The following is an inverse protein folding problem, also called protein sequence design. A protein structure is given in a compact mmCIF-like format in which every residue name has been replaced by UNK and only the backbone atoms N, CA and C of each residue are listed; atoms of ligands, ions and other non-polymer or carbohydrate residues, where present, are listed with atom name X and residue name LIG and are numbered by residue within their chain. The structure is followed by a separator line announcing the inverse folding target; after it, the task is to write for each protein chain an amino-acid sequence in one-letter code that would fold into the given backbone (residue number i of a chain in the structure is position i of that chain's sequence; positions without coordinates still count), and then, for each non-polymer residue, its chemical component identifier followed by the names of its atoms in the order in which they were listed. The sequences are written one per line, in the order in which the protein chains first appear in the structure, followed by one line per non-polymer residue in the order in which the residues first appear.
data_IF_913785583812
#
_entry.id   IF_913785583812
#
_cell.length_a   1.000
_cell.length_b   1.000
_cell.length_c   1.000
_cell.angle_alpha   90.00
_cell.angle_beta   90.00
_cell.angle_gamma   90.00
#
_symmetry.space_group_name_H-M   'P 1'
#
loop_
_entity.id
_entity.type
_entity.pdbx_description
1 polymer ?
#
# COMPACT_ATOMS: atom_id res chain seq x y z
N UNK A 1 21.75 -5.84 16.44
CA UNK A 1 20.47 -4.93 15.82
C UNK A 1 20.45 -5.44 14.33
N UNK A 2 19.70 -6.01 14.01
CA UNK A 2 18.63 -6.90 12.86
C UNK A 2 18.23 -5.37 12.14
N UNK A 3 18.27 -5.20 10.80
CA UNK A 3 18.09 -4.11 10.46
C UNK A 3 16.45 -4.23 9.92
N UNK A 4 15.86 -3.83 10.13
CA UNK A 4 14.57 -3.96 9.62
C UNK A 4 14.43 -3.60 8.22
N UNK A 5 14.91 -4.50 7.05
CA UNK A 5 14.73 -3.78 5.70
C UNK A 5 13.57 -3.90 5.00
N UNK A 6 12.54 -4.64 5.71
CA UNK A 6 11.52 -5.02 4.27
C UNK A 6 10.39 -4.96 5.00
N UNK A 7 9.77 -3.72 4.94
CA UNK A 7 8.47 -3.17 5.27
C UNK A 7 6.87 -3.65 4.56
N UNK A 8 6.18 -4.30 5.37
CA UNK A 8 4.96 -4.98 5.18
C UNK A 8 4.16 -3.57 5.23
N UNK A 9 3.94 -2.79 4.49
CA UNK A 9 3.03 -1.65 4.07
C UNK A 9 1.84 -1.81 3.13
N UNK A 10 0.33 -1.62 3.43
CA UNK A 10 -0.89 -1.20 2.53
C UNK A 10 -1.13 0.67 2.47
N UNK A 11 -0.78 0.84 1.01
CA UNK A 11 -0.75 2.24 0.85
C UNK A 11 -2.64 2.70 0.31
N UNK A 12 -3.68 3.45 0.91
CA UNK A 12 -5.30 3.40 0.21
C UNK A 12 -4.90 4.67 0.12
N UNK A 13 -5.38 4.89 -1.49
CA UNK A 13 -5.38 6.42 -1.46
C UNK A 13 -6.84 6.52 -1.84
N UNK A 14 -7.36 7.87 -1.57
CA UNK A 14 -8.58 8.58 -2.29
C UNK A 14 -7.97 9.57 -3.56
N UNK A 15 -8.80 9.83 -4.48
CA UNK A 15 -8.32 10.86 -5.82
C UNK A 15 -9.19 11.69 -5.80
N UNK A 16 -8.93 13.24 -5.93
CA UNK A 16 -9.92 13.94 -6.21
C UNK A 16 -9.97 13.78 -7.76
N UNK A 17 -11.21 13.19 -8.21
CA UNK A 17 -12.37 13.19 -9.75
C UNK A 17 -11.88 12.19 -9.78
N UNK A 18 -12.71 11.50 -11.03
CA UNK A 18 -12.68 10.01 -11.79
C UNK A 18 -12.27 10.36 -13.29
N UNK A 19 -10.38 10.99 -13.34
CA UNK A 19 -10.00 10.45 -14.07
C UNK A 19 -9.54 8.81 -14.11
N UNK A 20 -9.46 8.22 -15.14
CA UNK A 20 -8.16 7.08 -15.61
C UNK A 20 -7.45 6.65 -15.56
N UNK A 21 -6.16 8.28 -16.60
CA UNK A 21 -5.10 8.37 -16.95
C UNK A 21 -4.45 8.36 -15.81
N UNK A 22 -4.78 9.69 -14.99
CA UNK A 22 -3.79 9.85 -14.00
C UNK A 22 -3.27 8.67 -13.19
N UNK A 23 -4.07 7.52 -12.77
CA UNK A 23 -3.36 6.21 -12.53
C UNK A 23 -2.68 5.55 -13.01
N UNK A 24 -2.16 5.87 -14.17
CA UNK A 24 -0.89 4.77 -14.74
C UNK A 24 0.51 5.63 -14.38
N UNK A 25 0.50 6.85 -14.36
CA UNK A 25 1.93 7.18 -14.03
C UNK A 25 2.44 7.44 -12.52
N UNK A 26 1.54 6.87 -11.83
CA UNK A 26 1.97 6.79 -10.30
C UNK A 26 2.56 5.20 -10.63
N UNK A 27 2.36 4.16 -11.49
CA UNK A 27 2.82 3.02 -11.47
C UNK A 27 4.49 3.52 -12.12
N UNK A 28 4.52 4.06 -13.45
CA UNK A 28 5.79 4.21 -13.90
C UNK A 28 6.91 4.62 -13.06
N UNK A 29 6.32 5.58 -11.92
CA UNK A 29 7.28 5.90 -10.79
C UNK A 29 7.56 5.53 -10.06
N UNK A 30 6.97 4.17 -9.50
CA UNK A 30 7.12 3.67 -8.70
C UNK A 30 8.05 2.28 -8.54
N UNK A 31 8.77 2.13 -10.02
CA UNK A 31 9.73 1.04 -10.35
C UNK A 31 10.82 1.34 -9.83
N UNK A 32 11.20 2.67 -9.65
CA UNK A 32 12.62 3.42 -9.18
C UNK A 32 12.54 3.82 -7.61
N UNK A 33 11.67 3.13 -6.71
CA UNK A 33 12.07 3.45 -5.37
C UNK A 33 11.53 1.69 -4.58
N UNK A 34 11.23 0.69 -5.15
CA UNK A 34 11.26 -0.44 -4.62
C UNK A 34 11.87 -0.81 -3.16
N UNK A 35 12.88 0.13 -3.24
CA UNK A 35 14.04 0.06 -2.07
C UNK A 35 14.13 1.01 -0.72
N UNK A 36 12.55 1.60 -0.31
CA UNK A 36 12.37 2.61 0.47
C UNK A 36 11.34 2.58 1.13
N UNK A 37 10.76 2.03 1.26
CA UNK A 37 9.08 1.72 1.71
C UNK A 37 8.82 2.87 2.54
N UNK A 38 9.69 3.60 3.65
CA UNK A 38 9.26 4.45 4.64
C UNK A 38 9.01 6.17 3.61
N UNK A 39 9.31 6.38 2.68
CA UNK A 39 8.93 7.76 1.77
C UNK A 39 8.03 7.39 0.87
N UNK A 40 7.62 6.00 0.45
CA UNK A 40 6.52 6.47 -0.45
C UNK A 40 4.95 7.08 0.40
N UNK A 41 4.65 6.51 1.05
CA UNK A 41 3.69 7.41 1.63
C UNK A 41 3.79 8.65 1.65
N UNK A 42 4.67 9.69 1.54
CA UNK A 42 4.91 11.15 1.70
C UNK A 42 4.40 11.44 0.13
N UNK A 43 5.67 10.26 -0.84
CA UNK A 43 5.18 10.81 -2.28
C UNK A 43 4.05 10.58 -2.85
N UNK A 44 3.30 9.50 -2.56
CA UNK A 44 2.38 8.97 -2.65
C UNK A 44 0.92 10.27 -2.56
N UNK A 45 1.37 10.61 -1.22
CA UNK A 45 0.30 12.23 -1.31
C UNK A 45 1.06 13.26 -2.21
N UNK A 46 1.72 13.61 -3.05
CA UNK A 46 2.48 14.38 -3.85
C UNK A 46 1.55 13.83 -5.61
N UNK A 47 1.09 12.72 -5.44
CA UNK A 47 -0.03 12.33 -6.45
C UNK A 47 -1.17 12.48 -6.47
N UNK A 48 -1.65 12.82 -5.50
CA UNK A 48 -2.96 12.85 -4.87
C UNK A 48 -4.18 14.35 -5.18
N UNK A 49 -3.33 14.99 -5.83
CA UNK A 49 -3.83 16.45 -5.60
C UNK A 49 -3.79 17.34 -4.72
N UNK A 50 -4.65 18.60 -4.89
CA UNK A 50 -4.64 19.00 -3.24
C UNK A 50 -5.52 18.61 -2.60
N UNK A 51 -6.35 17.53 -2.52
CA UNK A 51 -7.52 17.29 -1.64
C UNK A 51 -7.42 15.50 -1.45
N UNK A 52 -6.72 14.64 -2.19
CA UNK A 52 -6.49 13.33 -2.04
C UNK A 52 -6.06 13.09 -0.45
N UNK A 53 -6.12 12.24 -0.03
CA UNK A 53 -6.18 11.57 1.25
C UNK A 53 -5.59 10.11 0.84
N UNK A 54 -4.14 9.86 1.95
CA UNK A 54 -3.79 8.35 1.90
C UNK A 54 -3.86 8.18 3.51
N UNK A 55 -3.79 6.76 3.06
CA UNK A 55 -3.90 6.07 4.78
C UNK A 55 -2.68 4.77 4.35
N UNK A 56 -1.81 4.95 5.23
CA UNK A 56 -0.80 3.79 5.66
C UNK A 56 -0.87 2.79 6.53
N UNK A 57 -1.19 1.55 6.43
CA UNK A 57 -1.22 0.49 7.38
C UNK A 57 -0.40 -0.29 7.23
N UNK A 58 0.82 -0.39 8.90
CA UNK A 58 1.74 -1.29 9.36
C UNK A 58 0.93 -1.65 10.56
N UNK A 59 1.83 -3.21 10.29
CA UNK A 59 1.81 -4.02 11.71
C UNK A 59 2.37 -4.01 12.73
N UNK A 60 4.10 -3.17 12.32
CA UNK A 60 4.94 -3.17 13.13
C UNK A 60 5.13 -1.79 13.60
N UNK A 61 4.46 -1.35 15.10
CA UNK A 61 4.58 -0.27 15.75
C UNK A 61 5.61 1.04 15.68
N UNK A 62 6.50 0.18 15.81
CA UNK A 62 8.34 0.77 15.16
C UNK A 62 8.26 1.49 13.71
N UNK A 63 7.72 1.05 12.95
CA UNK A 63 8.15 1.14 11.44
C UNK A 63 6.77 2.26 11.34
N UNK A 64 5.62 2.15 11.79
CA UNK A 64 4.60 3.24 12.13
C UNK A 64 5.20 4.60 12.32
N UNK A 65 5.81 4.79 13.53
CA UNK A 65 6.15 5.59 14.46
C UNK A 65 7.47 6.64 13.25
N UNK A 66 8.50 5.13 12.70
CA UNK A 66 9.56 5.72 11.74
C UNK A 66 8.87 6.98 10.62
N UNK A 67 7.60 5.87 10.48
CA UNK A 67 6.80 6.28 8.94
C UNK A 67 6.59 7.77 9.09
N UNK A 68 6.29 7.71 10.65
CA UNK A 68 5.57 9.18 11.09
C UNK A 68 6.51 10.68 11.03
N UNK A 69 8.05 10.21 11.70
CA UNK A 69 8.81 11.29 12.27
C UNK A 69 9.23 11.01 10.60
N UNK A 70 9.55 10.47 9.79
CA UNK A 70 10.12 10.98 8.61
C UNK A 70 8.95 11.68 7.55
N UNK A 71 7.96 11.71 8.02
CA UNK A 71 6.78 12.80 6.97
C UNK A 71 6.83 13.51 7.82
N UNK A 72 6.66 13.62 9.24
CA UNK A 72 6.77 15.24 10.04
C UNK A 72 7.96 15.98 9.65
N UNK A 73 9.08 15.26 9.38
CA UNK A 73 10.43 16.44 8.56
C UNK A 73 10.41 17.18 7.27
N UNK A 74 9.47 16.88 6.80
CA UNK A 74 9.35 17.58 5.54
C UNK A 74 7.87 17.84 5.15
N UNK A 75 6.84 17.22 5.35
CA UNK A 75 5.52 17.18 5.20
C UNK A 75 4.72 17.33 6.55
N UNK A 76 4.87 18.23 7.82
CA UNK A 76 4.05 18.03 8.60
C UNK A 76 2.32 18.47 8.23
N UNK A 77 2.48 19.68 7.62
CA UNK A 77 1.64 19.76 7.24
C UNK A 77 0.37 18.99 6.19
N UNK A 78 0.70 18.14 5.54
CA UNK A 78 -0.27 16.82 5.56
C UNK A 78 -0.37 15.94 6.38
N UNK A 79 0.18 15.81 7.77
CA UNK A 79 -0.38 14.75 8.70
C UNK A 79 -1.49 15.63 9.31
N UNK A 80 -1.19 17.15 9.82
CA UNK A 80 -1.68 18.21 10.56
C UNK A 80 -3.14 18.42 10.29
N UNK A 81 -3.05 18.22 8.82
CA UNK A 81 -4.42 18.53 8.01
C UNK A 81 -5.04 16.79 7.75
N UNK A 82 -4.84 15.81 7.86
CA UNK A 82 -5.64 14.34 8.04
C UNK A 82 -5.69 14.03 7.04
N UNK A 83 -4.23 14.43 5.78
CA UNK A 83 -4.69 13.95 4.42
C UNK A 83 -3.22 12.95 4.51
N UNK A 84 -2.59 12.46 5.36
CA UNK A 84 -1.87 11.29 5.63
C UNK A 84 -2.56 11.13 7.03
N UNK A 85 -2.78 9.81 6.61
CA UNK A 85 -3.07 9.00 8.03
C UNK A 85 -1.82 7.48 8.04
N UNK A 86 -1.61 7.50 8.93
CA UNK A 86 -0.48 6.11 9.67
C UNK A 86 -1.70 5.41 11.08
N UNK A 87 -1.65 4.23 10.50
CA UNK A 87 -2.02 3.35 11.04
C UNK A 87 -1.47 1.86 11.45
N UNK A 88 -1.21 2.14 13.22
CA UNK A 88 -0.93 0.62 13.44
C UNK A 88 -2.34 -0.84 13.47
N UNK A 89 -2.05 -1.40 12.10
CA UNK A 89 -2.81 -2.56 11.91
C UNK A 89 -2.19 -3.36 11.20
N UNK A 90 -3.57 -4.66 10.72
CA UNK A 90 -3.01 -5.66 9.83
C UNK A 90 -3.85 -5.47 8.51
N UNK A 91 -2.35 -5.20 7.56
CA UNK A 91 -2.84 -4.16 6.11
C UNK A 91 -3.99 -5.26 5.32
N UNK A 92 -3.90 -6.79 5.85
CA UNK A 92 -4.96 -7.71 5.21
C UNK A 92 -6.36 -6.65 5.28
N UNK A 93 -6.59 -6.89 6.12
CA UNK A 93 -7.65 -5.72 6.41
C UNK A 93 -8.00 -4.83 5.87
N UNK A 94 -7.03 -3.84 5.38
CA UNK A 94 -7.49 -2.74 5.18
C UNK A 94 -7.89 -1.38 6.05
N UNK A 95 -8.46 -0.69 5.80
CA UNK A 95 -9.19 0.25 6.86
C UNK A 95 -10.46 0.49 6.45
N UNK A 96 -11.52 0.16 7.41
CA UNK A 96 -12.81 0.12 6.64
C UNK A 96 -13.52 1.51 7.55
N UNK A 97 -12.97 2.47 7.87
CA UNK A 97 -13.40 3.55 8.97
C UNK A 97 -13.26 4.60 7.72
N UNK A 98 -12.58 4.40 6.65
CA UNK A 98 -12.62 5.27 5.59
C UNK A 98 -13.75 4.64 4.01
N UNK A 99 -13.91 3.44 4.19
CA UNK A 99 -15.14 3.01 3.74
C UNK A 99 -14.87 2.48 1.79
N UNK A 100 -14.51 3.33 0.88
CA UNK A 100 -13.50 2.96 -0.01
C UNK A 100 -12.89 3.93 -0.51
N UNK A 101 -11.57 3.37 -1.39
CA UNK A 101 -10.40 4.20 -1.65
C UNK A 101 -10.30 3.69 -3.30
N UNK A 102 -9.91 4.76 -4.24
CA UNK A 102 -9.62 4.88 -5.61
C UNK A 102 -8.94 4.01 -6.30
N UNK A 103 -7.79 3.97 -5.21
CA UNK A 103 -6.39 3.28 -5.81
C UNK A 103 -5.70 2.41 -4.25
N UNK A 104 -5.63 1.40 -4.35
CA UNK A 104 -4.89 0.39 -3.22
C UNK A 104 -3.71 0.25 -3.99
N UNK A 105 -2.60 0.28 -3.12
CA UNK A 105 -1.05 -0.29 -3.41
C UNK A 105 -0.56 -1.33 -2.16
N UNK A 106 0.06 -2.45 -2.66
CA UNK A 106 0.43 -3.56 -1.33
C UNK A 106 1.80 -3.57 -1.58
N UNK A 107 2.87 -3.13 -0.50
CA UNK A 107 3.51 -3.02 -0.78
C UNK A 107 4.59 -4.74 0.02
N UNK A 108 3.40 -5.70 -0.24
CA UNK A 108 4.44 -7.06 0.51
C UNK A 108 3.41 -7.90 -0.55
N UNK A 109 3.93 -8.86 -0.84
CA UNK A 109 3.47 -9.92 -1.29
C UNK A 109 2.53 -11.41 -0.95
N UNK A 110 1.02 -10.87 -1.31
CA UNK A 110 0.10 -11.47 -0.78
C UNK A 110 -0.19 -12.97 -1.15
N UNK A 111 -0.06 -14.42 -0.52
CA UNK A 111 -0.59 -15.78 -1.29
C UNK A 111 -1.69 -15.62 -2.32
N UNK A 112 -2.75 -14.59 -1.31
CA UNK A 112 -4.04 -14.42 -2.36
C UNK A 112 -4.40 -12.96 -2.35
N UNK A 113 -5.10 -12.80 -3.40
CA UNK A 113 -5.75 -11.48 -3.16
C UNK A 113 -6.49 -11.10 -2.04
N UNK A 114 -6.29 -10.62 -1.03
CA UNK A 114 -7.19 -10.30 0.02
C UNK A 114 -8.57 -9.53 -0.10
N UNK A 115 -9.59 -10.45 0.21
CA UNK A 115 -11.20 -10.19 0.07
C UNK A 115 -11.66 -8.64 0.33
N UNK A 116 -11.07 -8.75 1.69
CA UNK A 116 -11.08 -6.91 2.41
C UNK A 116 -10.76 -6.09 1.79
N UNK A 117 -9.57 -6.35 0.77
CA UNK A 117 -8.94 -5.21 0.29
C UNK A 117 -10.02 -4.70 -0.83
N UNK A 118 -10.62 -6.01 -1.82
CA UNK A 118 -11.46 -5.72 -2.85
C UNK A 118 -12.80 -5.24 -2.11
N UNK A 119 -13.17 -5.79 -1.77
CA UNK A 119 -14.90 -4.63 -0.92
C UNK A 119 -14.44 -3.43 -0.79
N UNK A 120 -13.12 -2.95 -0.26
CA UNK A 120 -12.72 -1.40 0.29
C UNK A 120 -12.23 -0.76 -1.22
N UNK A 121 -12.08 -1.65 -2.39
CA UNK A 121 -12.46 -0.98 -3.78
C UNK A 121 -13.37 -0.25 -4.28
N UNK A 122 -13.38 1.23 -4.67
CA UNK A 122 -14.33 2.25 -5.08
C UNK A 122 -14.64 1.58 -6.40
N UNK A 123 -15.85 2.29 -6.89
CA UNK A 123 -16.08 1.61 -8.18
C UNK A 123 -15.06 2.38 -9.33
N UNK A 124 -15.08 1.89 -9.88
CA UNK A 124 -14.18 2.58 -10.79
C UNK A 124 -12.70 2.84 -10.38
N UNK A 125 -12.00 1.71 -9.19
CA UNK A 125 -10.96 1.84 -8.76
C UNK A 125 -9.75 0.73 -8.82
N UNK A 126 -8.65 0.83 -8.56
CA UNK A 126 -7.55 0.25 -9.23
C UNK A 126 -6.54 -0.13 -7.74
N UNK A 127 -6.76 -1.78 -7.92
CA UNK A 127 -5.13 -2.00 -6.85
C UNK A 127 -3.75 -2.79 -7.60
N UNK A 128 -2.97 -2.25 -6.94
CA UNK A 128 -1.94 -3.13 -7.15
C UNK A 128 -1.46 -4.18 -6.22
N UNK A 129 -0.93 -5.32 -6.29
CA UNK A 129 -1.17 -6.27 -5.32
C UNK A 129 0.22 -7.11 -5.94
N UNK A 130 1.43 -7.51 -5.45
CA UNK A 130 2.38 -8.54 -5.33
C UNK A 130 1.59 -9.72 -4.96
N UNK A 131 1.16 -11.25 -6.02
CA UNK A 131 0.84 -12.26 -5.09
C UNK A 131 1.94 -13.55 -5.70
N UNK A 132 1.67 -13.95 -4.33
CA UNK A 132 2.42 -15.22 -5.05
C UNK A 132 2.79 -15.66 -3.44
N UNK A 133 3.39 -16.95 -3.10
CA UNK A 133 3.74 -17.71 -2.13
C UNK A 133 4.82 -17.39 -1.66
N UNK A 134 5.56 -17.09 -0.54
CA UNK A 134 6.53 -16.76 0.04
C UNK A 134 7.80 -16.92 -0.70
N UNK A 135 7.96 -19.04 -0.59
CA UNK A 135 9.04 -19.35 -1.50
C UNK A 135 8.61 -19.60 -2.77
N UNK A 136 7.95 -19.28 -3.66
CA UNK A 136 7.60 -19.31 -4.52
C UNK A 136 7.15 -18.07 -5.81
N UNK A 137 6.97 -18.76 -7.22
CA UNK A 137 6.93 -17.13 -8.05
C UNK A 137 6.23 -16.19 -7.56
N UNK A 138 6.35 -15.31 -7.74
CA UNK A 138 5.32 -14.28 -7.42
C UNK A 138 5.24 -12.99 -8.50
N UNK A 139 3.99 -12.44 -8.97
CA UNK A 139 3.36 -11.78 -9.96
C UNK A 139 3.04 -10.74 -9.34
N UNK A 140 3.27 -9.38 -9.87
CA UNK A 140 2.37 -8.28 -9.37
C UNK A 140 1.19 -8.39 -10.24
N UNK A 141 0.17 -8.05 -9.99
CA UNK A 141 -1.55 -8.29 -10.06
C UNK A 141 -1.59 -6.80 -10.40
N UNK A 142 -2.29 -5.74 -11.39
CA UNK A 142 -3.48 -5.05 -10.94
C UNK A 142 -4.85 -5.32 -11.14
N UNK A 143 -5.76 -5.00 -10.09
CA UNK A 143 -6.90 -5.85 -10.06
C UNK A 143 -7.59 -4.06 -10.20
N UNK A 144 -8.77 -4.14 -11.32
CA UNK A 144 -9.63 -3.10 -11.55
C UNK A 144 -11.21 -3.73 -10.82
N UNK A 145 -11.39 -2.86 -10.15
CA UNK A 145 -13.37 -2.65 -10.20
C UNK A 145 -14.03 -1.79 -11.01
N UNK A 146 -15.08 -2.25 -11.99
CA UNK A 146 -16.15 -1.94 -13.20
C UNK A 146 -17.64 -2.54 -12.70
N UNK A 147 -18.10 -1.51 -12.43
CA UNK A 147 -19.81 -1.69 -12.81
C UNK A 147 -19.40 -3.23 -12.12
N UNK A 148 -19.60 -2.89 -10.64
CA UNK A 148 -19.04 -4.19 -9.83
C UNK A 148 -18.67 -5.40 -10.38
N UNK A 149 -18.11 -5.52 -10.92
CA UNK A 149 -17.10 -6.78 -11.84
C UNK A 149 -15.62 -6.14 -10.99
N UNK A 150 -14.79 -7.54 -10.59
CA UNK A 150 -13.62 -7.56 -10.20
C UNK A 150 -12.81 -8.13 -11.47
N UNK A 151 -12.06 -7.01 -11.99
CA UNK A 151 -10.91 -8.04 -12.97
C UNK A 151 -9.73 -8.14 -12.63
N UNK A 152 -8.80 -8.97 -13.12
CA UNK A 152 -7.35 -9.29 -12.92
C UNK A 152 -6.58 -9.25 -13.90
N UNK A 153 -5.36 -8.66 -14.32
CA UNK A 153 -3.98 -8.70 -14.78
C UNK A 153 -2.95 -8.90 -14.18
N UNK A 154 -2.18 -9.66 -14.31
CA UNK A 154 -0.66 -9.79 -14.33
C UNK A 154 -0.07 -9.05 -14.89
N UNK A 155 0.59 -8.25 -14.83
CA UNK A 155 1.60 -6.95 -15.13
C UNK A 155 2.99 -7.89 -15.77
N UNK A 156 3.59 -8.28 -14.39
CA UNK A 156 4.99 -8.23 -14.57
C UNK A 156 5.48 -9.74 -13.20
N UNK A 157 6.46 -10.31 -13.27
CA UNK A 157 7.11 -11.02 -12.13
C UNK A 157 7.86 -10.26 -11.12
N UNK A 158 7.60 -11.07 -9.91
CA UNK A 158 8.46 -9.66 -8.89
C UNK A 158 9.02 -10.71 -7.85
N UNK A 159 9.79 -10.15 -6.74
CA UNK A 159 9.90 -10.39 -5.77
C UNK A 159 9.69 -9.32 -4.72
N UNK A 160 8.67 -9.45 -3.56
CA UNK A 160 8.13 -9.15 -2.28
C UNK A 160 8.88 -10.50 -1.10
N UNK A 161 8.80 -9.24 0.03
CA UNK A 161 8.79 -9.62 1.73
C UNK A 161 7.00 -10.28 1.16
N UNK A 162 6.66 -11.33 2.11
CA UNK A 162 5.32 -11.64 2.05
C UNK A 162 4.86 -11.06 3.01
N UNK A 163 3.12 -10.80 3.13
CA UNK A 163 1.98 -9.71 3.50
C UNK A 163 1.56 -11.17 4.33
N UNK A 164 2.17 -10.78 6.10
CA UNK A 164 2.13 -12.10 7.26
C UNK A 164 1.22 -11.49 8.25
N UNK A 165 1.41 -12.23 8.79
CA UNK A 165 1.36 -11.95 10.68
C UNK A 165 2.44 -11.12 10.87
N UNK A 166 2.06 -10.42 12.27
CA UNK A 166 3.58 -9.66 12.96
C UNK A 166 4.43 -10.48 13.67
N UNK A 167 3.75 -11.75 14.27
CA UNK A 167 4.94 -13.30 14.79
C UNK A 167 5.37 -13.76 13.99
N UNK A 168 4.40 -13.58 12.86
CA UNK A 168 5.52 -14.69 11.36
C UNK A 168 6.58 -13.55 10.67
N UNK A 169 6.71 -12.32 10.88
CA UNK A 169 7.43 -11.50 10.37
C UNK A 169 8.36 -11.34 11.21
N UNK A 170 8.17 -10.83 12.39
CA UNK A 170 9.54 -10.55 14.20
C UNK A 170 10.12 -12.40 13.66
N UNK A 171 9.31 -13.25 14.22
CA UNK A 171 10.14 -14.68 14.25
C UNK A 171 11.27 -15.16 13.80
N UNK A 172 11.05 -14.40 11.95
CA UNK A 172 12.26 -14.49 11.63
C UNK A 172 13.38 -13.99 11.58
N UNK A 173 13.48 -13.14 12.70
CA UNK A 173 14.99 -12.47 13.04
C UNK A 173 15.41 -12.76 14.33
N UNK A 174 14.59 -14.18 15.04
CA UNK A 174 15.01 -14.85 15.84
C UNK A 174 16.13 -15.67 16.07
N UNK A 175 17.35 -16.03 14.84
CA UNK A 175 18.62 -16.28 14.68
C UNK A 175 19.68 -15.87 14.97
#
# INVERSE_FOLDING_TARGET
MSTIRDDEYVALRKLPGKNPESRMDVYKSERRWQHQSFIMLGRLQLQTGSTGKVVGIEHIPQLVELAKENTMKHHADLIDSGRILFVEGDGRKGYPMEQKYDAIHVGAAAETVPQPLIDQLAEGGRMLIPVGKESGNQVFLQVDKQDGNVTQKVIEHVIYVPLTSKAHQLGRYDL
#
